data_IF_693666230167
#
_entry.id   IF_693666230167
#
_cell.length_a   1.000
_cell.length_b   1.000
_cell.length_c   1.000
_cell.angle_alpha   90.00
_cell.angle_beta   90.00
_cell.angle_gamma   90.00
#
_symmetry.space_group_name_H-M   'P 1'
#
loop_
_entity.id
_entity.type
_entity.pdbx_description
1 polymer ?
#
# COMPACT_ATOMS: atom_id res chain seq x y z
N UNK A 1 -11.00 -38.27 44.81
CA UNK A 1 -10.15 -37.27 44.87
C UNK A 1 -9.13 -37.19 44.18
N UNK A 2 -8.85 -36.82 43.08
CA UNK A 2 -7.79 -36.11 42.33
C UNK A 2 -6.32 -36.55 42.78
N UNK A 3 -5.46 -37.03 41.49
CA UNK A 3 -4.49 -37.04 41.56
C UNK A 3 -3.69 -37.55 40.48
N UNK A 4 -3.58 -36.46 38.84
CA UNK A 4 -2.23 -36.30 38.80
C UNK A 4 -1.47 -37.34 37.61
N UNK A 5 -1.42 -37.25 36.03
CA UNK A 5 -0.66 -36.88 35.21
C UNK A 5 0.39 -37.57 35.22
N UNK A 6 0.85 -37.72 34.21
CA UNK A 6 1.70 -37.42 32.81
C UNK A 6 1.71 -39.04 32.22
N UNK A 7 2.05 -38.83 30.56
CA UNK A 7 3.07 -38.68 30.03
C UNK A 7 2.60 -38.67 28.50
N UNK A 8 2.71 -38.21 27.31
CA UNK A 8 3.53 -37.43 26.72
C UNK A 8 4.31 -38.59 26.06
N UNK A 9 4.01 -39.06 25.28
CA UNK A 9 4.52 -39.73 23.71
C UNK A 9 3.96 -39.30 22.56
N UNK A 10 5.29 -37.95 22.58
CA UNK A 10 5.64 -37.96 20.88
C UNK A 10 6.73 -38.62 21.02
N UNK A 11 6.96 -38.76 19.27
CA UNK A 11 8.51 -39.23 18.67
C UNK A 11 8.19 -40.68 18.24
N UNK A 12 7.74 -40.98 17.04
CA UNK A 12 8.37 -41.18 15.62
C UNK A 12 8.28 -42.46 15.26
N UNK A 13 8.12 -43.17 14.24
CA UNK A 13 8.80 -43.10 12.88
C UNK A 13 8.01 -43.37 11.54
N UNK A 14 7.93 -42.54 10.43
CA UNK A 14 7.98 -43.15 8.96
C UNK A 14 6.92 -44.42 8.48
N UNK A 15 6.09 -43.43 8.09
CA UNK A 15 5.18 -44.50 6.85
C UNK A 15 5.61 -43.23 5.75
N UNK A 16 6.75 -43.55 5.03
CA UNK A 16 7.34 -42.81 3.63
C UNK A 16 6.14 -43.36 2.49
N UNK A 17 5.09 -43.50 2.44
CA UNK A 17 4.77 -43.19 0.91
C UNK A 17 3.81 -42.27 0.66
N UNK A 18 4.06 -41.20 0.09
CA UNK A 18 3.03 -40.33 -0.86
C UNK A 18 3.98 -40.11 -1.99
N UNK A 19 3.96 -41.13 -2.48
CA UNK A 19 4.30 -40.85 -3.69
C UNK A 19 3.66 -39.84 -4.50
N UNK A 20 4.28 -39.04 -4.93
CA UNK A 20 4.40 -38.61 -6.79
C UNK A 20 3.16 -37.55 -7.14
N UNK A 21 3.61 -36.19 -7.12
CA UNK A 21 2.71 -35.37 -8.08
C UNK A 21 2.06 -34.47 -7.38
N UNK A 22 2.73 -32.85 -7.78
CA UNK A 22 2.69 -31.61 -7.38
C UNK A 22 3.39 -30.32 -6.38
N UNK A 23 4.62 -30.46 -6.48
CA UNK A 23 4.34 -28.83 -6.18
C UNK A 23 3.84 -27.95 -7.48
N UNK A 24 2.71 -27.60 -7.49
CA UNK A 24 1.94 -26.61 -7.73
C UNK A 24 1.05 -25.79 -6.58
N UNK A 25 2.11 -24.68 -6.38
CA UNK A 25 1.42 -23.11 -6.60
C UNK A 25 0.19 -23.42 -6.11
N UNK A 26 -0.07 -23.19 -4.61
CA UNK A 26 -1.17 -22.72 -3.61
C UNK A 26 -0.68 -21.33 -2.93
N UNK A 27 0.35 -21.18 -2.67
CA UNK A 27 1.00 -20.12 -1.64
C UNK A 27 1.49 -18.73 -2.80
N UNK A 28 1.10 -18.84 -4.04
CA UNK A 28 1.26 -17.27 -5.06
C UNK A 28 0.08 -16.74 -5.17
N UNK A 29 -1.17 -16.78 -4.25
CA UNK A 29 -2.24 -16.25 -4.07
C UNK A 29 -2.40 -15.09 -3.17
N UNK A 30 -1.49 -14.29 -2.31
CA UNK A 30 -1.45 -13.16 -1.29
C UNK A 30 -1.29 -11.95 -1.62
N UNK A 31 -0.47 -11.69 -2.38
CA UNK A 31 -0.48 -10.11 -2.98
C UNK A 31 -0.69 -10.11 -4.35
N UNK A 32 -1.57 -9.74 -5.08
CA UNK A 32 -2.17 -8.97 -6.06
C UNK A 32 -2.38 -7.41 -5.58
N UNK A 33 -1.54 -6.73 -5.58
CA UNK A 33 -0.90 -5.58 -5.10
C UNK A 33 -2.30 -4.32 -5.98
N UNK A 34 -2.75 -4.00 -4.77
CA UNK A 34 -3.83 -2.90 -4.79
C UNK A 34 -2.74 -1.71 -5.50
N UNK A 35 -2.63 -1.97 -6.68
CA UNK A 35 -1.89 -0.94 -7.23
C UNK A 35 -2.77 -0.46 -8.99
N UNK A 36 -4.15 -0.07 -8.08
CA UNK A 36 -5.29 0.87 -8.54
C UNK A 36 -5.18 2.35 -8.08
N UNK A 37 -3.85 3.23 -8.21
CA UNK A 37 -3.62 4.23 -7.50
C UNK A 37 -3.90 4.59 -9.13
N UNK A 38 -4.99 5.08 -9.20
CA UNK A 38 -5.69 6.39 -9.78
C UNK A 38 -4.73 7.41 -9.42
N UNK A 39 -3.61 7.72 -9.88
CA UNK A 39 -2.60 8.86 -9.89
C UNK A 39 -3.44 10.13 -9.49
N UNK A 40 -3.67 10.28 -8.20
CA UNK A 40 -4.50 11.62 -7.92
C UNK A 40 -3.42 12.69 -7.47
N UNK A 41 -3.62 13.76 -7.96
CA UNK A 41 -2.88 14.90 -7.89
C UNK A 41 -2.61 15.75 -7.04
N UNK A 42 -1.22 15.58 -6.48
CA UNK A 42 -1.34 16.31 -4.70
C UNK A 42 -0.97 17.99 -4.90
N UNK A 43 -1.68 18.78 -4.12
CA UNK A 43 -1.84 19.95 -4.34
C UNK A 43 -0.49 20.64 -3.41
N UNK A 44 0.70 21.31 -4.32
CA UNK A 44 2.01 21.59 -3.88
C UNK A 44 1.99 22.62 -2.89
N UNK A 45 0.70 23.07 -1.98
CA UNK A 45 0.89 23.95 -1.12
C UNK A 45 0.87 23.10 0.07
N UNK A 46 -0.90 22.51 -0.04
CA UNK A 46 -1.20 21.53 1.26
C UNK A 46 -1.30 19.95 1.01
N UNK A 47 -0.50 19.60 0.47
CA UNK A 47 -0.30 18.29 0.37
C UNK A 47 -1.93 17.68 0.21
N UNK A 48 -2.93 18.42 -0.20
CA UNK A 48 -4.49 17.23 -0.47
C UNK A 48 -4.72 17.20 -1.82
N UNK A 49 -5.40 15.69 -2.36
CA UNK A 49 -5.41 15.63 -3.73
C UNK A 49 -6.37 16.37 -4.11
N UNK A 50 -6.05 16.72 -5.48
CA UNK A 50 -6.71 17.65 -6.24
C UNK A 50 -7.79 17.21 -7.39
N UNK A 51 -9.06 17.41 -6.99
CA UNK A 51 -10.32 17.00 -8.13
C UNK A 51 -9.89 17.47 -9.48
N UNK A 52 -10.04 17.03 -10.26
CA UNK A 52 -9.43 17.29 -11.82
C UNK A 52 -10.27 18.49 -12.19
N UNK A 53 -11.43 18.82 -11.93
CA UNK A 53 -12.40 19.74 -11.98
C UNK A 53 -11.94 21.07 -11.12
N UNK A 54 -10.91 21.08 -10.19
CA UNK A 54 -10.67 22.12 -9.41
C UNK A 54 -9.29 22.23 -9.42
N UNK A 55 -8.58 21.67 -10.32
CA UNK A 55 -7.16 21.73 -10.54
C UNK A 55 -7.30 23.43 -11.41
N UNK A 56 -5.35 23.86 -10.09
CA UNK A 56 -5.40 25.25 -10.92
C UNK A 56 -3.80 24.42 -11.03
N UNK A 57 -3.14 25.39 -12.34
CA UNK A 57 -1.89 24.95 -12.70
C UNK A 57 -1.32 26.46 -12.40
N UNK A 58 -0.18 27.04 -11.89
CA UNK A 58 0.96 28.07 -12.00
C UNK A 58 2.03 27.46 -12.75
N UNK A 59 2.64 28.78 -13.28
CA UNK A 59 4.46 28.90 -13.55
C UNK A 59 4.75 29.76 -12.59
N UNK A 60 5.98 28.74 -11.69
CA UNK A 60 6.96 29.47 -10.82
C UNK A 60 7.89 29.66 -10.79
N UNK A 61 9.01 30.53 -11.12
CA UNK A 61 10.41 30.28 -11.40
C UNK A 61 10.74 29.49 -12.27
N UNK A 62 9.79 29.33 -13.20
CA UNK A 62 9.80 28.24 -14.39
C UNK A 62 9.57 27.32 -14.20
N UNK A 63 8.75 26.67 -13.26
CA UNK A 63 8.59 25.66 -12.94
C UNK A 63 7.11 25.38 -12.69
N UNK A 64 6.56 23.93 -13.32
CA UNK A 64 4.74 24.48 -13.13
C UNK A 64 4.52 23.58 -11.86
N UNK A 65 3.59 24.42 -11.02
CA UNK A 65 2.87 23.62 -9.53
C UNK A 65 1.20 23.87 -10.35
N UNK A 66 0.83 22.45 -9.41
CA UNK A 66 -0.58 21.96 -9.14
C UNK A 66 -0.99 22.35 -7.58
N UNK A 67 -2.40 22.73 -8.06
CA UNK A 67 -3.45 23.43 -6.59
C UNK A 67 -4.35 22.78 -6.73
N UNK A 68 -5.22 22.35 -5.72
CA UNK A 68 -6.70 22.35 -5.42
C UNK A 68 -7.51 23.31 -5.37
N UNK A 69 -6.91 25.00 -5.11
CA UNK A 69 -7.60 26.25 -5.19
C UNK A 69 -6.70 27.11 -5.85
N UNK A 70 -7.33 28.38 -6.04
CA UNK A 70 -6.43 29.43 -6.30
C UNK A 70 -6.36 30.24 -4.88
N UNK A 71 -6.87 29.84 -3.90
CA UNK A 71 -5.91 30.56 -2.43
C UNK A 71 -4.22 29.73 -2.56
N UNK A 72 -4.52 28.49 -2.74
CA UNK A 72 -3.28 27.98 -2.23
C UNK A 72 -2.14 28.18 -3.84
N UNK A 73 -2.66 28.59 -4.70
CA UNK A 73 -1.40 28.72 -6.17
C UNK A 73 -1.08 30.31 -5.83
N UNK A 74 -2.04 31.14 -5.00
CA UNK A 74 -1.88 32.48 -4.57
C UNK A 74 -0.85 32.20 -3.04
N UNK A 75 -0.92 31.53 -2.27
CA UNK A 75 0.01 31.89 -0.93
C UNK A 75 1.63 31.08 -1.26
N UNK A 76 1.03 30.24 -2.00
CA UNK A 76 2.36 29.15 -2.78
C UNK A 76 3.27 30.56 -2.95
N UNK A 77 2.83 31.47 -4.17
CA UNK A 77 3.04 32.48 -5.48
C UNK A 77 4.15 33.61 -4.00
N UNK A 78 2.65 33.99 -3.10
CA UNK A 78 3.66 34.61 -2.08
C UNK A 78 4.58 34.06 -0.64
N UNK A 79 4.55 32.90 -0.61
CA UNK A 79 5.65 32.18 0.12
C UNK A 79 6.95 31.85 -0.89
N UNK A 80 6.91 32.06 -1.82
CA UNK A 80 8.59 31.37 -2.66
C UNK A 80 8.95 32.54 -3.51
N UNK A 81 8.25 33.83 -3.90
CA UNK A 81 8.75 34.94 -4.74
C UNK A 81 9.16 35.85 -3.40
#
# INVERSE_FOLDING_TARGET
>A
MDNLKSEDETDNTDEQMLDQGGIESSEEGFMKGYSDEEEVEECSECGSAIEEDKKVVREIDGERYSFCSKTCADDFEESVG
#
